data_IF_259917036697
#
_entry.id   IF_259917036697
#
_cell.length_a   1.000
_cell.length_b   1.000
_cell.length_c   1.000
_cell.angle_alpha   90.00
_cell.angle_beta   90.00
_cell.angle_gamma   90.00
#
_symmetry.space_group_name_H-M   'P 1'
#
loop_
_entity.id
_entity.type
_entity.pdbx_description
1 polymer ?
#
# COMPACT_ATOMS: atom_id res chain seq x y z
N UNK A 1 -59.03 -5.99 52.27
CA UNK A 1 -58.72 -4.38 52.91
C UNK A 1 -58.17 -3.05 51.77
N UNK A 2 -58.87 -3.30 50.49
CA UNK A 2 -59.27 -1.82 51.01
C UNK A 2 -58.31 -0.64 51.21
N UNK A 3 -58.95 -0.40 49.66
CA UNK A 3 -58.69 1.67 49.49
C UNK A 3 -57.18 2.57 49.63
N UNK A 4 -56.79 3.63 49.17
CA UNK A 4 -57.46 4.37 48.27
C UNK A 4 -55.96 5.47 47.67
N UNK A 5 -56.36 5.61 46.35
CA UNK A 5 -56.34 6.99 45.77
C UNK A 5 -55.53 8.42 46.31
N UNK A 6 -54.84 8.73 45.31
CA UNK A 6 -54.73 9.85 44.32
C UNK A 6 -54.62 11.28 45.00
N UNK A 7 -53.48 12.19 44.73
CA UNK A 7 -53.60 13.60 44.75
C UNK A 7 -52.18 13.98 43.84
N UNK A 8 -52.53 14.59 42.55
CA UNK A 8 -51.30 15.37 41.91
C UNK A 8 -51.67 17.12 42.51
N UNK A 9 -50.56 17.36 42.16
CA UNK A 9 -50.44 18.88 42.20
C UNK A 9 -49.46 19.79 41.74
N UNK A 10 -50.08 20.15 40.52
CA UNK A 10 -49.55 21.33 39.25
C UNK A 10 -48.99 22.24 40.64
N UNK A 11 -47.65 22.80 40.07
CA UNK A 11 -46.99 23.83 39.99
C UNK A 11 -46.73 24.71 39.05
N UNK A 12 -47.42 25.71 38.64
CA UNK A 12 -46.58 26.56 37.88
C UNK A 12 -45.67 27.19 38.39
N UNK A 13 -44.59 27.86 37.97
CA UNK A 13 -43.44 29.17 38.40
C UNK A 13 -42.31 29.37 36.66
N UNK A 14 -43.04 30.52 36.28
CA UNK A 14 -42.26 31.61 35.88
C UNK A 14 -41.02 31.78 35.04
N UNK A 15 -40.90 31.38 34.02
CA UNK A 15 -39.29 31.96 33.13
C UNK A 15 -39.09 33.30 33.79
N UNK A 16 -37.75 33.31 33.99
CA UNK A 16 -36.91 34.62 34.09
C UNK A 16 -35.81 34.05 33.42
N UNK A 17 -35.88 34.80 32.11
CA UNK A 17 -34.82 34.43 31.23
C UNK A 17 -33.81 35.15 31.33
N UNK A 18 -32.39 34.31 31.37
CA UNK A 18 -30.46 34.70 31.97
C UNK A 18 -30.47 34.50 30.25
N UNK A 19 -30.22 35.44 29.61
CA UNK A 19 -29.30 35.67 28.17
C UNK A 19 -28.09 34.88 28.70
N UNK A 20 -27.59 33.72 28.99
CA UNK A 20 -25.95 33.10 28.83
C UNK A 20 -25.87 32.95 27.77
N UNK A 21 -24.76 34.67 27.14
CA UNK A 21 -24.53 33.83 25.51
C UNK A 21 -24.02 32.62 25.51
N UNK A 22 -24.35 32.52 24.18
CA UNK A 22 -23.37 31.06 23.37
C UNK A 22 -22.07 31.60 23.19
N UNK A 23 -21.00 31.53 23.80
CA UNK A 23 -19.89 31.47 23.80
C UNK A 23 -19.50 30.33 22.63
N UNK A 24 -20.22 30.85 21.02
CA UNK A 24 -19.19 29.70 20.52
C UNK A 24 -18.02 29.95 19.79
N UNK A 25 -17.18 29.22 21.12
CA UNK A 25 -15.79 28.75 21.16
C UNK A 25 -16.23 27.87 20.35
N UNK A 26 -15.02 28.09 19.44
CA UNK A 26 -14.57 26.50 18.35
C UNK A 26 -13.95 25.61 19.50
N UNK A 27 -14.16 24.68 19.43
CA UNK A 27 -14.02 23.77 20.47
C UNK A 27 -12.45 23.70 20.23
N UNK A 28 -11.73 23.53 21.19
CA UNK A 28 -10.32 23.69 21.17
C UNK A 28 -9.53 22.32 21.05
N UNK A 29 -9.20 21.88 20.01
CA UNK A 29 -8.64 21.11 19.27
C UNK A 29 -7.54 20.08 20.63
N UNK A 30 -8.42 19.58 20.96
CA UNK A 30 -7.61 18.16 21.77
C UNK A 30 -6.38 17.53 20.90
N UNK A 31 -5.61 18.04 21.79
CA UNK A 31 -4.05 17.67 20.91
C UNK A 31 -4.19 15.97 21.07
N UNK A 32 -3.60 15.07 19.81
CA UNK A 32 -3.34 13.73 20.14
C UNK A 32 -2.39 13.50 21.13
N UNK A 33 -2.79 12.35 21.88
CA UNK A 33 -2.01 11.61 22.70
C UNK A 33 -2.13 10.06 22.19
N UNK A 34 -0.57 9.73 22.09
CA UNK A 34 -0.32 8.58 22.22
C UNK A 34 -0.88 7.50 23.76
N UNK A 35 -1.24 6.75 23.64
CA UNK A 35 -1.32 5.88 24.30
C UNK A 35 0.08 5.15 25.44
N UNK A 36 0.37 5.32 27.08
CA UNK A 36 0.93 4.72 27.44
C UNK A 36 1.18 3.08 26.99
N UNK A 37 2.25 2.62 26.85
CA UNK A 37 2.26 1.10 26.83
C UNK A 37 3.88 0.54 27.63
N UNK A 38 3.26 -0.29 28.66
CA UNK A 38 4.62 -0.48 29.54
C UNK A 38 5.85 -1.48 28.86
N UNK A 39 6.85 -1.64 29.22
CA UNK A 39 7.88 -1.99 28.53
C UNK A 39 7.77 -3.53 28.84
N UNK A 40 7.04 -4.23 30.10
CA UNK A 40 6.53 -5.44 30.19
C UNK A 40 5.10 -5.18 31.25
N UNK A 41 4.36 -5.86 30.56
CA UNK A 41 3.32 -6.14 30.97
C UNK A 41 3.29 -7.84 31.03
N UNK A 42 3.24 -8.20 32.92
CA UNK A 42 2.95 -9.72 33.56
C UNK A 42 1.50 -10.19 33.15
N UNK A 43 0.57 -9.13 32.75
CA UNK A 43 -0.83 -9.36 33.01
C UNK A 43 -0.90 -10.22 31.54
N UNK A 44 -0.13 -9.62 30.85
CA UNK A 44 0.06 -10.42 29.40
C UNK A 44 0.57 -12.07 29.24
N UNK A 45 1.47 -12.22 30.47
CA UNK A 45 1.76 -13.60 30.34
C UNK A 45 1.00 -14.77 30.66
N UNK A 46 0.76 -16.15 30.21
CA UNK A 46 0.30 -16.84 30.58
C UNK A 46 1.01 -18.23 31.68
N UNK A 47 0.48 -18.05 32.61
CA UNK A 47 1.63 -18.49 33.99
C UNK A 47 1.13 -20.02 34.02
N UNK A 48 0.36 -20.56 33.48
CA UNK A 48 0.00 -22.19 33.03
C UNK A 48 0.96 -22.52 32.19
N UNK A 49 1.59 -21.85 31.28
CA UNK A 49 2.53 -23.06 30.65
C UNK A 49 4.27 -22.73 30.67
N UNK A 50 4.25 -23.82 30.87
CA UNK A 50 5.95 -23.57 30.97
C UNK A 50 7.20 -23.26 30.60
N UNK A 51 7.40 -21.97 31.08
CA UNK A 51 8.20 -21.03 30.16
C UNK A 51 9.83 -22.40 29.15
N UNK A 52 9.87 -23.47 30.04
CA UNK A 52 10.85 -24.03 29.16
C UNK A 52 10.72 -24.97 27.80
N UNK A 53 9.28 -25.37 27.92
CA UNK A 53 8.33 -25.74 26.53
C UNK A 53 7.86 -25.41 25.69
N UNK A 54 7.60 -23.91 25.95
CA UNK A 54 6.50 -22.70 25.19
C UNK A 54 7.06 -21.48 25.85
N UNK A 55 8.15 -20.99 25.27
CA UNK A 55 8.12 -19.65 26.07
C UNK A 55 7.30 -18.62 25.51
N UNK A 56 6.98 -18.43 24.06
CA UNK A 56 6.02 -17.94 23.48
C UNK A 56 4.75 -17.68 24.13
N UNK A 57 4.02 -18.95 24.19
CA UNK A 57 2.82 -19.35 24.46
C UNK A 57 2.52 -18.64 26.19
N UNK A 58 3.75 -19.01 27.24
CA UNK A 58 3.92 -18.44 28.17
C UNK A 58 3.98 -16.88 28.53
N UNK A 59 5.13 -16.95 27.70
CA UNK A 59 4.86 -14.96 27.29
C UNK A 59 3.53 -13.96 27.24
N UNK A 60 3.32 -14.58 25.99
CA UNK A 60 2.42 -14.18 25.14
C UNK A 60 0.96 -14.08 25.06
N UNK A 61 0.92 -15.47 26.02
CA UNK A 61 -0.72 -16.00 25.69
C UNK A 61 -1.66 -15.49 26.29
N UNK A 62 -1.44 -15.06 27.09
CA UNK A 62 -2.50 -14.07 28.27
C UNK A 62 -2.78 -12.65 27.18
N UNK A 63 -1.89 -12.09 26.11
CA UNK A 63 -2.28 -10.78 25.73
C UNK A 63 -2.68 -11.83 23.93
N UNK A 64 -2.49 -12.76 23.89
CA UNK A 64 -3.28 -13.12 22.79
C UNK A 64 -4.73 -13.60 22.96
N UNK A 65 -4.92 -14.03 23.94
CA UNK A 65 -6.74 -13.94 24.58
C UNK A 65 -7.47 -12.88 24.49
N UNK A 66 -6.87 -11.48 25.12
CA UNK A 66 -7.25 -10.29 25.60
C UNK A 66 -7.37 -9.42 24.06
N UNK A 67 -6.80 -10.11 22.73
CA UNK A 67 -6.55 -9.52 21.94
C UNK A 67 -6.84 -9.92 20.47
N UNK A 68 -7.82 -10.92 20.56
CA UNK A 68 -8.72 -10.77 19.38
C UNK A 68 -8.26 -10.30 18.04
N UNK A 69 -7.88 -10.86 16.93
CA UNK A 69 -7.43 -10.01 15.44
C UNK A 69 -9.07 -8.98 15.29
N UNK A 70 -8.84 -7.78 15.19
CA UNK A 70 -9.95 -6.95 15.16
C UNK A 70 -10.57 -7.14 13.40
N UNK A 71 -11.43 -6.99 13.34
CA UNK A 71 -12.51 -7.09 11.85
C UNK A 71 -11.71 -7.25 10.29
N UNK A 72 -11.38 -5.45 10.72
CA UNK A 72 -10.43 -4.65 9.65
C UNK A 72 -8.73 -4.94 9.84
N UNK A 73 -8.45 -5.84 10.23
CA UNK A 73 -7.16 -6.80 10.23
C UNK A 73 -6.73 -8.24 9.66
N UNK A 74 -5.70 -8.75 8.75
CA UNK A 74 -5.56 -9.87 8.39
C UNK A 74 -4.30 -10.26 9.58
N UNK A 75 -3.82 -9.86 10.63
CA UNK A 75 -3.30 -9.89 11.79
C UNK A 75 -2.92 -9.12 12.61
N UNK A 76 -2.75 -9.75 14.04
CA UNK A 76 -2.53 -8.96 15.62
C UNK A 76 -1.60 -9.12 15.92
N UNK A 77 -0.53 -7.87 16.49
CA UNK A 77 0.20 -8.25 17.65
C UNK A 77 0.83 -6.96 18.31
N UNK A 78 1.26 -6.82 19.02
CA UNK A 78 1.72 -5.46 20.34
C UNK A 78 2.21 -4.73 18.74
N UNK A 79 3.01 -4.96 17.98
CA UNK A 79 3.38 -3.85 16.73
C UNK A 79 1.71 -3.46 16.12
N UNK A 80 1.10 -4.55 15.85
CA UNK A 80 0.19 -4.48 15.19
C UNK A 80 -0.90 -3.49 16.03
N UNK A 81 -1.07 -3.56 16.97
CA UNK A 81 -1.41 -2.07 18.76
C UNK A 81 -0.98 -0.97 18.44
N UNK A 82 0.34 -1.04 18.11
CA UNK A 82 1.06 0.33 18.44
C UNK A 82 0.45 1.09 16.72
N UNK A 83 0.89 0.66 15.59
CA UNK A 83 0.44 0.83 14.25
C UNK A 83 -0.64 1.26 14.63
N UNK A 84 -2.13 0.82 15.21
CA UNK A 84 -3.08 1.38 15.23
C UNK A 84 -3.39 2.74 16.03
N UNK A 85 -2.47 2.79 17.19
CA UNK A 85 -2.38 3.64 18.19
C UNK A 85 -1.78 4.87 17.22
N UNK A 86 -0.54 4.83 16.62
CA UNK A 86 -0.13 5.49 15.68
C UNK A 86 -1.14 6.12 14.69
N UNK A 87 -2.03 5.31 14.05
CA UNK A 87 -3.08 5.91 12.68
C UNK A 87 -3.40 6.81 13.51
N UNK A 88 -4.59 6.66 14.65
CA UNK A 88 -5.17 7.63 15.80
C UNK A 88 -4.15 8.72 15.75
N UNK A 89 -3.00 8.87 16.29
CA UNK A 89 -2.55 9.98 16.74
C UNK A 89 -1.98 10.91 15.20
N UNK A 90 -2.39 10.20 14.19
CA UNK A 90 -1.62 11.18 13.25
C UNK A 90 -3.45 11.31 12.60
N UNK A 91 -3.71 10.96 12.81
CA UNK A 91 -5.56 11.05 11.87
C UNK A 91 -5.70 12.09 13.01
N UNK A 92 -5.24 12.25 14.14
CA UNK A 92 -5.77 13.83 14.61
C UNK A 92 -4.46 15.04 14.33
N UNK A 93 -3.16 14.43 13.66
CA UNK A 93 -2.44 15.54 13.14
C UNK A 93 -3.39 16.25 12.22
N UNK A 94 -3.92 15.19 11.27
CA UNK A 94 -4.38 15.72 9.67
C UNK A 94 -5.87 16.24 10.10
N UNK A 95 -6.50 15.91 10.88
CA UNK A 95 -7.76 16.79 11.27
C UNK A 95 -7.44 18.40 11.62
N UNK A 96 -6.40 18.77 12.70
CA UNK A 96 -5.96 19.27 13.36
C UNK A 96 -5.23 20.58 12.04
N UNK A 97 -4.33 20.31 11.03
CA UNK A 97 -3.57 20.51 9.90
C UNK A 97 -4.93 20.83 8.41
N UNK A 98 -6.15 20.27 8.64
CA UNK A 98 -6.93 20.38 7.89
C UNK A 98 -8.22 21.71 8.00
N UNK A 99 -7.97 22.26 9.57
CA UNK A 99 -8.81 22.98 10.54
C UNK A 99 -8.66 24.34 10.39
N UNK A 100 -7.40 24.46 9.98
CA UNK A 100 -6.71 25.94 10.19
C UNK A 100 -6.95 27.07 9.52
N UNK A 101 -7.76 27.06 8.44
CA UNK A 101 -8.07 28.28 7.43
C UNK A 101 -7.45 28.53 6.56
N UNK A 102 -7.20 29.81 5.93
CA UNK A 102 -6.07 30.26 4.99
C UNK A 102 -4.65 30.31 5.50
N UNK A 103 -4.72 30.49 6.78
CA UNK A 103 -3.33 30.91 7.10
C UNK A 103 -1.88 29.38 7.56
N UNK A 104 -2.43 28.47 6.85
CA UNK A 104 -1.54 27.47 6.80
C UNK A 104 -0.27 27.41 6.58
N UNK A 105 1.07 27.08 7.40
CA UNK A 105 2.16 26.72 6.19
C UNK A 105 2.15 25.64 5.46
N UNK A 106 3.27 25.73 4.42
CA UNK A 106 2.85 24.89 3.00
C UNK A 106 2.79 23.34 3.68
N UNK A 107 3.49 23.02 4.99
CA UNK A 107 3.44 21.21 4.97
C UNK A 107 2.43 20.93 5.68
N UNK A 108 1.82 21.92 6.41
CA UNK A 108 0.43 22.10 7.09
C UNK A 108 -0.62 21.71 5.82
N UNK A 109 -0.52 22.90 4.92
CA UNK A 109 -2.15 22.92 4.05
C UNK A 109 -1.77 21.73 3.42
N UNK A 110 -0.85 21.21 2.78
CA UNK A 110 -0.61 20.12 2.15
C UNK A 110 -0.92 18.46 2.37
N UNK A 111 -0.55 18.25 4.02
CA UNK A 111 -1.06 16.71 4.56
C UNK A 111 -2.53 17.50 5.10
N UNK A 112 -3.05 18.39 5.45
CA UNK A 112 -4.32 18.88 5.41
C UNK A 112 -5.12 18.75 4.36
N UNK A 113 -4.90 19.22 3.30
CA UNK A 113 -5.76 19.22 2.04
C UNK A 113 -5.17 17.97 1.29
N UNK A 114 -3.91 17.32 1.42
CA UNK A 114 -4.58 15.72 0.65
C UNK A 114 -5.52 14.59 1.85
N UNK A 115 -5.38 14.96 3.17
CA UNK A 115 -6.15 14.35 3.97
C UNK A 115 -7.66 14.58 3.43
N UNK A 116 -7.98 15.83 3.95
CA UNK A 116 -9.37 16.19 3.38
C UNK A 116 -9.66 15.58 2.11
N UNK A 117 -9.12 16.03 0.91
CA UNK A 117 -9.23 15.42 -0.40
C UNK A 117 -10.22 13.63 -0.42
N UNK A 118 -9.19 12.97 0.40
CA UNK A 118 -9.12 11.78 0.17
C UNK A 118 -10.56 11.43 1.68
N UNK A 119 -10.82 11.90 2.16
CA UNK A 119 -11.94 12.13 2.91
C UNK A 119 -13.37 12.46 2.34
N UNK A 120 -13.33 13.37 1.25
CA UNK A 120 -14.50 13.98 0.49
C UNK A 120 -15.14 12.34 -0.40
N UNK A 121 -16.11 12.00 0.44
CA UNK A 121 -17.00 10.36 -0.50
C UNK A 121 -17.63 11.17 -1.18
N UNK A 122 -18.09 12.31 -1.38
CA UNK A 122 -19.31 12.97 -2.19
C UNK A 122 -18.45 13.21 -3.48
N UNK A 123 -17.12 13.91 -3.67
CA UNK A 123 -16.41 14.05 -4.69
C UNK A 123 -16.17 12.76 -5.50
N UNK A 124 -15.42 11.87 -4.12
CA UNK A 124 -15.07 10.25 -5.27
C UNK A 124 -16.05 9.62 -5.99
N UNK A 125 -17.27 9.81 -5.17
CA UNK A 125 -18.50 8.91 -5.97
C UNK A 125 -18.69 9.75 -6.77
N UNK A 126 -19.19 11.23 -7.27
CA UNK A 126 -19.48 11.88 -8.24
C UNK A 126 -18.51 11.83 -9.02
N UNK A 127 -16.80 11.42 -9.34
CA UNK A 127 -16.52 11.68 -10.02
C UNK A 127 -16.40 10.07 -11.09
N UNK A 128 -16.73 9.10 -10.02
CA UNK A 128 -16.18 7.71 -10.08
C UNK A 128 -15.39 7.20 -11.13
N UNK A 129 -15.42 6.64 -12.26
CA UNK A 129 -14.74 6.10 -13.08
C UNK A 129 -13.84 7.40 -13.73
N UNK A 130 -14.90 8.44 -14.28
CA UNK A 130 -14.19 9.59 -15.14
C UNK A 130 -12.53 10.10 -14.49
N UNK A 131 -12.36 9.87 -13.84
CA UNK A 131 -11.07 10.36 -13.13
C UNK A 131 -9.73 9.32 -13.83
N UNK A 132 -9.79 8.40 -14.37
CA UNK A 132 -8.94 7.44 -14.66
C UNK A 132 -9.71 7.57 -16.77
N UNK A 133 -10.40 8.62 -17.06
CA UNK A 133 -10.86 8.59 -18.27
C UNK A 133 -9.84 8.74 -19.60
N UNK A 134 -8.85 9.73 -19.26
CA UNK A 134 -7.87 10.31 -19.67
C UNK A 134 -7.05 8.87 -20.06
N UNK A 135 -6.73 8.45 -19.21
CA UNK A 135 -5.84 6.88 -19.54
C UNK A 135 -6.18 5.77 -20.21
N UNK A 136 -7.88 5.88 -20.09
CA UNK A 136 -8.48 5.08 -20.73
C UNK A 136 -8.66 5.37 -22.29
N UNK A 137 -8.77 6.52 -22.66
CA UNK A 137 -9.21 7.02 -23.81
C UNK A 137 -7.14 7.41 -24.77
N UNK A 138 -6.29 7.49 -23.51
CA UNK A 138 -5.31 7.18 -24.14
C UNK A 138 -4.61 5.72 -25.02
N UNK A 139 -5.70 5.08 -23.83
CA UNK A 139 -4.85 3.22 -24.29
C UNK A 139 -5.86 3.14 -25.79
N UNK A 140 -7.42 3.21 -25.87
CA UNK A 140 -7.99 3.17 -26.29
C UNK A 140 -7.62 3.95 -27.89
N UNK A 141 -6.56 5.10 -27.76
CA UNK A 141 -5.60 5.55 -29.26
C UNK A 141 -4.37 5.04 -29.67
N UNK A 142 -4.32 4.16 -29.06
CA UNK A 142 -2.78 3.21 -29.10
C UNK A 142 -3.11 2.35 -30.45
N UNK A 143 -1.87 2.31 -31.59
CA UNK A 143 -1.83 1.70 -32.61
C UNK A 143 -1.05 0.90 -32.86
N UNK A 144 0.19 1.05 -32.27
CA UNK A 144 0.78 -0.81 -32.22
C UNK A 144 1.38 -0.87 -30.65
N UNK A 145 2.00 -2.23 -30.75
CA UNK A 145 2.72 -2.59 -29.34
C UNK A 145 4.00 -1.46 -29.17
N UNK A 146 4.51 -0.84 -29.95
CA UNK A 146 5.65 0.27 -29.96
C UNK A 146 5.51 1.51 -29.10
N UNK A 147 4.19 1.53 -29.56
CA UNK A 147 3.64 2.86 -28.38
C UNK A 147 3.04 2.71 -27.05
N UNK A 148 3.30 1.59 -26.90
CA UNK A 148 3.15 1.04 -25.24
C UNK A 148 4.11 2.00 -24.30
N UNK A 149 5.31 1.87 -24.59
CA UNK A 149 6.98 2.71 -24.42
C UNK A 149 6.25 4.22 -23.84
N UNK A 150 6.21 4.93 -24.54
CA UNK A 150 5.49 6.28 -24.88
C UNK A 150 4.21 6.39 -23.50
N UNK A 151 3.37 5.19 -23.81
CA UNK A 151 2.07 5.35 -22.38
C UNK A 151 2.58 4.95 -21.42
N UNK A 152 3.58 3.91 -20.94
CA UNK A 152 3.69 3.41 -19.61
C UNK A 152 4.62 4.23 -18.94
N UNK A 153 5.22 5.50 -19.99
CA UNK A 153 6.05 6.43 -19.32
C UNK A 153 5.42 6.98 -18.96
N UNK A 154 4.70 8.00 -19.64
CA UNK A 154 3.50 8.88 -19.68
C UNK A 154 2.56 8.91 -18.36
N UNK A 155 2.27 7.47 -17.89
CA UNK A 155 0.95 7.01 -16.99
C UNK A 155 2.11 6.40 -15.66
N UNK A 156 2.08 7.51 -14.91
CA UNK A 156 2.24 7.12 -13.33
C UNK A 156 1.35 6.75 -12.75
N UNK A 157 1.39 5.34 -11.93
CA UNK A 157 0.58 4.80 -10.96
C UNK A 157 0.80 5.13 -9.69
N UNK A 158 -0.66 5.17 -9.10
CA UNK A 158 -0.19 5.60 -7.75
C UNK A 158 0.39 4.42 -6.94
N UNK A 159 0.84 5.17 -5.36
CA UNK A 159 2.10 4.49 -5.15
C UNK A 159 3.16 3.78 -5.68
N UNK A 160 4.04 4.24 -6.48
CA UNK A 160 4.77 3.90 -7.24
C UNK A 160 4.81 2.65 -8.29
N UNK A 161 2.75 2.18 -8.36
CA UNK A 161 2.84 0.84 -8.98
C UNK A 161 3.64 1.07 -10.51
N UNK A 162 3.44 -0.17 -10.82
CA UNK A 162 4.04 -0.56 -11.96
C UNK A 162 3.07 -0.73 -13.26
N UNK A 163 2.71 -0.60 -14.63
CA UNK A 163 1.75 -0.79 -15.66
C UNK A 163 2.61 -2.76 -16.13
N UNK A 164 3.60 -2.75 -16.17
CA UNK A 164 4.45 -4.06 -16.91
C UNK A 164 5.36 -4.45 -16.19
N UNK A 165 6.75 -3.58 -15.82
CA UNK A 165 7.42 -3.59 -14.89
C UNK A 165 8.47 -2.53 -14.68
N UNK A 166 8.71 -2.90 -13.20
CA UNK A 166 9.28 -1.97 -12.24
C UNK A 166 10.45 -1.26 -12.52
N UNK A 167 10.52 0.34 -13.09
CA UNK A 167 11.71 1.05 -13.65
C UNK A 167 12.14 2.06 -12.16
N UNK A 168 13.52 2.20 -11.91
CA UNK A 168 13.55 3.38 -11.20
C UNK A 168 14.99 3.42 -11.08
N UNK A 169 15.77 4.30 -9.82
CA UNK A 169 16.77 4.45 -9.74
C UNK A 169 16.95 3.60 -8.37
N UNK A 170 18.21 2.89 -8.61
CA UNK A 170 19.07 2.24 -7.05
C UNK A 170 20.01 2.78 -6.53
N UNK A 171 20.85 2.36 -5.70
CA UNK A 171 22.04 2.00 -5.59
C UNK A 171 23.27 1.02 -6.46
N UNK A 172 23.90 1.63 -6.82
CA UNK A 172 24.68 0.26 -8.28
C UNK A 172 25.39 -0.60 -6.98
N UNK A 173 25.17 -2.27 -6.98
CA UNK A 173 25.63 -2.80 -6.18
C UNK A 173 27.06 -3.11 -6.56
N UNK A 174 27.76 -2.94 -7.49
CA UNK A 174 29.57 -2.45 -7.40
C UNK A 174 29.65 -1.49 -6.81
N UNK A 175 29.28 -0.34 -7.17
CA UNK A 175 29.61 0.83 -6.58
C UNK A 175 28.59 1.71 -5.92
N UNK A 176 28.45 1.40 -4.36
CA UNK A 176 27.57 2.39 -3.64
C UNK A 176 27.56 4.04 -3.44
N UNK A 177 28.50 4.58 -4.06
CA UNK A 177 28.63 5.74 -4.90
C UNK A 177 27.66 6.51 -6.04
N UNK A 178 27.41 5.61 -6.39
CA UNK A 178 26.68 5.86 -7.34
C UNK A 178 25.33 5.59 -7.68
N UNK A 179 24.35 6.02 -7.99
CA UNK A 179 22.79 5.59 -8.88
C UNK A 179 23.12 4.90 -10.30
N UNK A 180 22.25 3.99 -10.61
CA UNK A 180 22.07 3.26 -11.54
C UNK A 180 20.42 2.87 -12.05
N UNK A 181 20.21 3.15 -13.11
CA UNK A 181 18.51 2.80 -13.69
C UNK A 181 18.70 1.67 -13.33
N UNK A 182 17.45 0.76 -12.92
CA UNK A 182 17.44 -0.31 -12.39
C UNK A 182 15.76 -0.88 -13.20
N UNK A 183 15.43 -1.89 -13.91
CA UNK A 183 14.45 -2.27 -14.51
C UNK A 183 13.63 -4.07 -13.92
N UNK A 184 12.66 -4.10 -13.03
CA UNK A 184 12.85 -5.77 -12.60
C UNK A 184 11.25 -6.03 -13.17
N UNK A 185 11.24 -7.24 -12.85
CA UNK A 185 9.92 -8.14 -13.51
C UNK A 185 8.53 -7.46 -12.54
N UNK A 186 7.45 -6.93 -13.17
CA UNK A 186 6.17 -6.96 -12.57
C UNK A 186 5.25 -7.38 -13.38
N UNK A 187 3.87 -6.00 -13.45
CA UNK A 187 2.90 -6.41 -14.41
C UNK A 187 2.62 -7.93 -14.02
N UNK A 188 1.87 -8.19 -12.48
CA UNK A 188 1.17 -8.99 -12.38
C UNK A 188 -0.21 -8.78 -11.73
N UNK A 189 -1.31 -9.23 -11.79
CA UNK A 189 -2.14 -8.39 -10.72
C UNK A 189 -2.45 -9.74 -9.27
N UNK A 190 -1.65 -10.79 -9.35
CA UNK A 190 -1.77 -11.73 -8.20
C UNK A 190 -0.38 -11.47 -7.49
N UNK A 191 0.07 -11.36 -6.18
CA UNK A 191 0.87 -11.20 -5.28
C UNK A 191 1.90 -12.17 -5.71
N UNK A 192 2.37 -12.93 -6.27
CA UNK A 192 3.50 -13.80 -6.14
C UNK A 192 3.48 -14.75 -7.94
N UNK A 193 4.51 -14.57 -8.72
CA UNK A 193 4.20 -15.92 -9.48
C UNK A 193 3.92 -17.37 -10.09
N UNK A 194 3.90 -17.52 -8.16
CA UNK A 194 3.33 -18.92 -7.90
C UNK A 194 2.24 -18.94 -7.61
N UNK A 195 1.41 -18.12 -7.72
CA UNK A 195 -0.34 -18.56 -7.71
C UNK A 195 -0.88 -18.62 -9.11
N UNK A 196 0.42 -17.98 -10.41
CA UNK A 196 0.01 -18.55 -11.51
C UNK A 196 0.49 -19.90 -11.81
N UNK A 197 1.70 -20.38 -11.55
CA UNK A 197 2.18 -21.33 -11.85
C UNK A 197 2.08 -22.90 -11.28
N UNK A 198 1.72 -22.54 -9.56
CA UNK A 198 1.31 -23.91 -8.72
C UNK A 198 0.31 -24.75 -9.69
N UNK A 199 0.00 -26.29 -9.57
CA UNK A 199 -0.97 -26.74 -9.95
C UNK A 199 -2.23 -27.58 -8.74
N UNK A 200 -1.43 -27.26 -7.22
CA UNK A 200 -2.55 -27.22 -6.45
C UNK A 200 -3.92 -26.74 -6.42
N UNK A 201 -5.11 -27.59 -5.21
CA UNK A 201 -6.46 -26.74 -6.04
C UNK A 201 -6.26 -25.83 -5.19
N UNK A 202 -5.27 -24.71 -4.32
CA UNK A 202 -5.51 -23.64 -3.90
C UNK A 202 -5.37 -22.30 -4.64
N UNK A 203 -4.33 -22.50 -5.46
CA UNK A 203 -3.53 -22.21 -6.77
C UNK A 203 -4.45 -21.95 -7.75
N UNK A 204 -5.15 -23.18 -8.40
CA UNK A 204 -6.58 -23.10 -8.88
C UNK A 204 -7.44 -22.46 -8.72
N UNK A 205 -7.71 -22.31 -7.24
CA UNK A 205 -9.37 -21.84 -7.25
C UNK A 205 -9.02 -20.60 -6.68
N UNK A 206 -7.73 -20.09 -6.69
CA UNK A 206 -7.25 -18.08 -6.52
C UNK A 206 -7.32 -18.00 -7.97
N UNK A 207 -6.42 -18.40 -8.83
CA UNK A 207 -6.98 -18.16 -10.15
C UNK A 207 -8.00 -18.26 -10.99
N UNK A 208 -9.60 -18.73 -10.37
CA UNK A 208 -10.71 -18.82 -10.82
C UNK A 208 -11.37 -17.67 -9.85
N UNK A 209 -11.01 -17.09 -8.88
CA UNK A 209 -11.76 -16.17 -8.02
C UNK A 209 -10.70 -14.57 -8.73
N UNK A 210 -9.62 -14.73 -9.31
CA UNK A 210 -8.79 -13.54 -10.06
C UNK A 210 -9.63 -13.31 -11.10
N UNK A 211 -10.24 -14.35 -11.93
CA UNK A 211 -10.54 -14.33 -13.36
C UNK A 211 -11.90 -13.77 -13.18
N UNK A 212 -12.81 -14.09 -11.51
CA UNK A 212 -13.95 -13.37 -11.52
C UNK A 212 -13.88 -11.75 -11.12
N UNK A 213 -12.28 -11.69 -10.23
CA UNK A 213 -12.07 -10.07 -9.91
C UNK A 213 -11.48 -8.97 -11.35
N UNK A 214 -10.96 -9.96 -12.04
CA UNK A 214 -10.93 -9.02 -13.25
C UNK A 214 -12.20 -8.78 -14.20
N UNK A 215 -12.91 -9.99 -14.53
CA UNK A 215 -13.78 -9.93 -14.58
C UNK A 215 -14.98 -8.68 -14.51
N UNK A 216 -15.08 -8.81 -12.97
CA UNK A 216 -15.58 -7.44 -12.29
C UNK A 216 -15.22 -6.47 -12.43
N UNK A 217 -14.18 -5.84 -12.87
CA UNK A 217 -13.39 -4.61 -12.50
C UNK A 217 -13.63 -4.40 -14.18
N UNK A 218 -13.48 -5.09 -15.04
CA UNK A 218 -13.93 -4.84 -16.52
C UNK A 218 -15.71 -4.03 -16.72
N UNK A 219 -16.29 -4.88 -15.72
CA UNK A 219 -17.83 -4.73 -15.77
C UNK A 219 -17.89 -3.45 -15.37
N UNK A 220 -17.37 -3.02 -13.85
CA UNK A 220 -17.39 -1.75 -13.41
C UNK A 220 -16.68 -0.55 -14.87
N UNK A 221 -15.78 -0.85 -15.37
CA UNK A 221 -15.47 -0.18 -16.78
C UNK A 221 -16.88 0.37 -17.92
N UNK A 222 -17.94 -0.41 -17.90
CA UNK A 222 -18.42 -0.63 -18.92
C UNK A 222 -18.50 -1.78 -19.39
N UNK A 223 -18.07 -2.44 -19.52
CA UNK A 223 -17.85 -3.66 -20.70
C UNK A 223 -18.94 -5.00 -20.45
N UNK A 224 -19.78 -5.40 -21.28
CA UNK A 224 -20.15 -6.47 -21.17
C UNK A 224 -20.21 -7.18 -20.36
N UNK A 225 -21.15 -8.43 -19.75
CA UNK A 225 -20.28 -9.57 -19.12
C UNK A 225 -19.68 -10.57 -19.37
N UNK A 226 -20.15 -10.91 -20.75
CA UNK A 226 -19.72 -11.43 -22.29
C UNK A 226 -17.88 -10.99 -21.84
N UNK A 227 -18.33 -9.50 -22.91
CA UNK A 227 -16.90 -8.89 -23.06
C UNK A 227 -15.63 -9.03 -21.73
N UNK A 228 -16.42 -9.04 -20.89
CA UNK A 228 -15.26 -8.89 -19.01
C UNK A 228 -15.07 -10.13 -18.96
N UNK A 229 -15.67 -11.40 -19.29
CA UNK A 229 -15.01 -12.48 -18.81
C UNK A 229 -13.81 -12.93 -20.15
N UNK A 230 -13.87 -12.41 -21.19
CA UNK A 230 -13.30 -12.51 -22.23
C UNK A 230 -11.99 -12.05 -22.43
N UNK A 231 -12.23 -10.32 -21.89
CA UNK A 231 -10.90 -9.69 -21.16
C UNK A 231 -10.19 -10.59 -20.55
N UNK A 232 -11.18 -10.53 -18.84
CA UNK A 232 -10.35 -11.48 -17.73
C UNK A 232 -9.36 -12.71 -18.46
N UNK A 233 -10.06 -13.69 -19.22
CA UNK A 233 -8.53 -14.77 -20.02
C UNK A 233 -7.83 -14.29 -20.56
N UNK A 234 -7.79 -13.24 -21.31
CA UNK A 234 -6.58 -12.97 -21.83
C UNK A 234 -6.00 -12.12 -20.99
N UNK A 235 -6.19 -11.18 -19.52
CA UNK A 235 -5.53 -10.66 -18.34
C UNK A 235 -4.50 -11.93 -18.46
N UNK A 236 -5.32 -12.91 -17.62
CA UNK A 236 -4.83 -14.21 -16.94
C UNK A 236 -3.70 -15.15 -17.69
N UNK A 237 -4.32 -15.35 -18.94
CA UNK A 237 -3.32 -15.56 -20.35
C UNK A 237 -1.93 -14.93 -19.87
N UNK A 238 -1.86 -13.57 -20.42
CA UNK A 238 -0.80 -12.67 -20.48
C UNK A 238 0.16 -12.56 -18.98
N UNK A 239 -0.74 -12.25 -18.47
CA UNK A 239 0.33 -12.54 -17.03
C UNK A 239 0.53 -13.98 -16.33
N UNK A 240 0.08 -15.31 -17.14
CA UNK A 240 0.60 -16.56 -16.89
C UNK A 240 2.26 -16.52 -17.44
N UNK A 241 2.13 -15.77 -18.46
CA UNK A 241 3.39 -16.08 -19.26
C UNK A 241 4.42 -15.61 -18.69
N UNK A 242 4.33 -14.11 -18.31
CA UNK A 242 4.64 -13.17 -17.49
C UNK A 242 5.72 -13.87 -16.01
N UNK A 243 4.86 -14.46 -15.68
CA UNK A 243 4.65 -15.15 -13.78
C UNK A 243 5.40 -16.49 -14.34
N UNK A 244 5.61 -16.99 -15.52
CA UNK A 244 6.20 -18.67 -15.58
C UNK A 244 7.70 -17.53 -16.34
N UNK A 245 7.92 -17.01 -16.74
CA UNK A 245 9.54 -16.14 -17.30
C UNK A 245 10.12 -15.32 -15.60
N UNK A 246 9.19 -14.97 -14.96
CA UNK A 246 9.48 -14.11 -13.54
C UNK A 246 10.19 -15.37 -12.73
N UNK A 247 11.43 -14.36 -12.36
CA UNK A 247 12.19 -15.38 -10.77
C UNK A 247 11.43 -15.83 -9.66
N UNK A 248 11.60 -16.88 -9.05
CA UNK A 248 11.19 -17.78 -7.93
C UNK A 248 11.49 -16.19 -6.76
N UNK A 249 10.80 -16.48 -5.54
CA UNK A 249 11.14 -15.52 -4.50
C UNK A 249 12.41 -16.60 -3.95
N UNK A 250 12.66 -17.71 -3.97
CA UNK A 250 14.09 -18.24 -3.74
C UNK A 250 15.19 -17.66 -4.77
N UNK A 251 15.09 -17.67 -5.76
CA UNK A 251 16.15 -17.26 -6.78
C UNK A 251 16.66 -15.77 -6.46
N UNK A 252 15.57 -14.88 -6.08
CA UNK A 252 15.27 -13.42 -5.71
C UNK A 252 16.87 -13.28 -4.63
N UNK A 253 16.80 -14.30 -3.59
CA UNK A 253 17.45 -13.76 -2.92
C UNK A 253 19.30 -14.02 -2.83
N UNK A 254 19.16 -14.45 -4.04
CA UNK A 254 20.89 -14.66 -4.52
C UNK A 254 21.15 -13.06 -5.39
N UNK A 255 21.85 -12.08 -4.51
CA UNK A 255 22.18 -11.20 -4.71
C UNK A 255 22.93 -11.29 -5.92
N UNK A 256 23.81 -11.95 -6.30
CA UNK A 256 24.55 -11.77 -7.41
C UNK A 256 23.95 -12.61 -9.11
N UNK A 257 22.79 -13.12 -9.07
CA UNK A 257 21.55 -13.20 -9.82
C UNK A 257 20.77 -12.04 -10.49
N UNK A 258 20.74 -11.29 -9.67
CA UNK A 258 19.80 -10.09 -10.02
C UNK A 258 20.86 -8.89 -10.27
N UNK A 259 22.31 -9.42 -10.37
CA UNK A 259 23.26 -8.39 -11.49
C UNK A 259 23.52 -8.58 -12.84
N UNK A 260 22.60 -8.00 -13.60
CA UNK A 260 22.43 -7.95 -15.09
C UNK A 260 22.74 -6.63 -15.64
N UNK A 261 23.80 -5.72 -15.55
CA UNK A 261 24.61 -5.15 -15.68
C UNK A 261 24.60 -4.73 -17.48
N UNK A 262 23.88 -4.00 -17.93
CA UNK A 262 24.25 -3.59 -19.36
C UNK A 262 24.43 -2.45 -19.80
N UNK A 263 24.34 -1.85 -20.95
CA UNK A 263 23.79 -0.64 -21.58
C UNK A 263 22.61 -0.86 -22.32
N UNK A 264 21.91 0.62 -22.72
CA UNK A 264 20.69 0.31 -23.45
C UNK A 264 20.63 -0.04 -24.95
N UNK A 265 21.56 -0.43 -25.49
CA UNK A 265 21.75 -1.10 -26.51
C UNK A 265 21.55 -2.55 -26.50
N UNK A 266 22.16 -3.09 -25.10
CA UNK A 266 21.80 -4.41 -24.43
C UNK A 266 20.79 -4.54 -24.58
N UNK A 267 20.10 -3.79 -23.57
CA UNK A 267 18.67 -3.87 -23.33
C UNK A 267 17.33 -3.52 -24.54
N UNK A 268 17.96 -2.80 -25.48
CA UNK A 268 16.87 -3.29 -26.83
C UNK A 268 17.25 -4.32 -27.67
N UNK A 269 18.72 -5.06 -27.48
CA UNK A 269 18.59 -6.46 -27.95
C UNK A 269 17.67 -7.55 -27.06
N UNK A 270 17.61 -7.40 -26.36
CA UNK A 270 16.94 -8.21 -25.06
C UNK A 270 15.55 -8.45 -25.29
N UNK A 271 14.99 -6.93 -25.92
CA UNK A 271 13.71 -6.72 -26.16
C UNK A 271 13.15 -5.81 -26.80
N UNK A 272 13.44 -5.78 -28.17
CA UNK A 272 13.81 -5.03 -29.26
C UNK A 272 12.37 -4.20 -29.95
N UNK A 273 11.15 -4.94 -29.09
CA UNK A 273 9.87 -4.50 -29.48
C UNK A 273 9.35 -3.07 -28.95
N UNK A 274 9.93 -2.56 -27.88
CA UNK A 274 9.82 -1.98 -26.79
C UNK A 274 10.72 -0.77 -27.04
N UNK A 275 10.32 0.17 -27.16
CA UNK A 275 10.78 1.45 -27.44
C UNK A 275 11.58 2.10 -26.52
N UNK A 276 12.85 1.55 -25.63
CA UNK A 276 13.49 1.63 -24.38
C UNK A 276 14.07 3.48 -24.51
N UNK A 277 14.23 3.75 -25.68
CA UNK A 277 15.38 5.31 -25.88
C UNK A 277 13.93 6.01 -25.54
N UNK A 278 12.56 6.00 -26.11
CA UNK A 278 11.75 6.85 -25.90
C UNK A 278 11.21 6.84 -24.29
N UNK A 279 11.00 5.46 -23.97
CA UNK A 279 11.00 5.15 -22.51
C UNK A 279 11.64 5.84 -21.35
N UNK A 280 13.02 5.79 -21.33
CA UNK A 280 13.34 6.55 -20.85
C UNK A 280 13.71 8.38 -20.99
N UNK A 281 13.62 8.57 -22.57
CA UNK A 281 13.28 10.10 -22.81
C UNK A 281 12.19 10.69 -22.08
N UNK A 282 10.92 10.11 -22.23
CA UNK A 282 10.21 10.28 -21.53
C UNK A 282 9.81 10.44 -20.25
N UNK A 283 10.52 10.27 -19.24
CA UNK A 283 10.29 9.78 -18.17
C UNK A 283 11.92 10.66 -17.19
N UNK A 284 12.31 11.36 -18.44
CA UNK A 284 13.51 12.43 -18.12
C UNK A 284 14.76 11.84 -17.64
N UNK A 285 14.67 10.69 -17.88
CA UNK A 285 16.35 10.48 -17.23
C UNK A 285 17.28 10.79 -17.55
N UNK A 286 18.54 11.16 -16.62
CA UNK A 286 19.54 11.73 -17.03
C UNK A 286 20.52 11.00 -17.64
N UNK A 287 21.39 11.38 -18.96
CA UNK A 287 21.79 10.20 -19.57
C UNK A 287 22.54 9.31 -18.87
N UNK A 288 22.42 8.24 -18.98
CA UNK A 288 23.36 7.32 -18.20
C UNK A 288 24.05 6.08 -19.44
N UNK A 289 25.21 5.53 -18.85
CA UNK A 289 25.67 4.40 -19.78
C UNK A 289 25.47 2.93 -19.36
N UNK A 290 24.99 3.02 -18.27
CA UNK A 290 24.57 1.65 -17.54
C UNK A 290 23.79 1.64 -16.60
N UNK A 291 22.78 0.48 -17.06
CA UNK A 291 21.74 0.16 -16.26
C UNK A 291 21.43 -1.71 -15.92
N UNK A 292 21.25 -1.61 -15.15
CA UNK A 292 21.08 -3.37 -14.61
C UNK A 292 19.27 -3.81 -14.76
N UNK A 293 19.01 -4.82 -15.04
CA UNK A 293 17.69 -5.59 -15.36
C UNK A 293 17.87 -6.49 -14.07
N UNK A 294 16.67 -6.75 -13.28
CA UNK A 294 16.75 -8.29 -12.39
C UNK A 294 16.26 -9.14 -13.08
N UNK A 295 15.47 -9.38 -14.40
CA UNK A 295 15.35 -10.51 -14.40
C UNK A 295 15.00 -10.63 -16.31
N UNK A 296 16.52 -10.76 -16.69
CA UNK A 296 16.51 -10.82 -18.50
C UNK A 296 15.53 -11.77 -19.11
N UNK A 297 15.26 -12.71 -17.96
CA UNK A 297 14.24 -14.22 -18.71
C UNK A 297 12.87 -13.31 -18.66
N UNK A 298 12.47 -12.52 -17.78
CA UNK A 298 10.81 -11.83 -17.70
C UNK A 298 11.25 -10.96 -19.10
N UNK A 299 12.10 -10.19 -19.14
CA UNK A 299 12.18 -8.66 -20.26
C UNK A 299 12.28 -9.73 -21.74
N UNK A 300 12.66 -10.96 -22.08
CA UNK A 300 12.75 -11.81 -23.26
C UNK A 300 11.57 -12.42 -23.51
N UNK A 301 10.45 -12.96 -22.20
CA UNK A 301 9.21 -13.19 -22.17
C UNK A 301 8.41 -11.74 -23.01
N UNK A 302 8.41 -10.75 -22.18
CA UNK A 302 7.73 -9.73 -22.47
C UNK A 302 7.58 -9.22 -23.67
N UNK A 303 8.85 -8.94 -24.27
CA UNK A 303 9.26 -9.04 -25.76
C UNK A 303 8.53 -9.75 -26.78
N UNK A 304 8.66 -11.37 -26.66
CA UNK A 304 7.72 -12.21 -27.24
C UNK A 304 6.49 -12.31 -27.21
N UNK A 305 5.51 -11.44 -25.64
CA UNK A 305 4.43 -11.17 -26.47
C UNK A 305 4.72 -9.90 -26.73
N UNK A 306 4.78 -8.86 -26.76
CA UNK A 306 4.70 -7.45 -27.29
C UNK A 306 5.13 -7.62 -28.86
N UNK A 307 5.64 -9.24 -29.51
CA UNK A 307 5.73 -9.47 -30.96
C UNK A 307 4.61 -10.17 -31.11
N UNK A 308 4.10 -10.61 -30.16
CA UNK A 308 3.31 -12.16 -30.57
C UNK A 308 1.44 -12.06 -30.10
N UNK A 309 1.80 -10.91 -29.24
CA UNK A 309 0.00 -10.74 -28.77
C UNK A 309 -0.56 -9.77 -29.83
N UNK A 310 -1.98 -9.61 -30.24
CA UNK A 310 -2.51 -8.94 -31.10
C UNK A 310 -2.64 -7.76 -30.02
N UNK A 311 -2.46 -5.94 -30.70
CA UNK A 311 -2.47 -4.84 -29.90
C UNK A 311 -3.70 -4.60 -29.33
N UNK A 312 -5.47 -5.32 -29.28
CA UNK A 312 -6.05 -5.78 -28.27
C UNK A 312 -5.62 -6.06 -27.42
N UNK A 313 -5.39 -7.02 -27.53
CA UNK A 313 -4.92 -7.81 -25.57
C UNK A 313 -4.18 -6.94 -25.10
N UNK A 314 -3.19 -6.13 -25.25
CA UNK A 314 -2.30 -5.07 -24.70
C UNK A 314 -2.93 -3.84 -24.38
N UNK A 315 -3.99 -3.46 -25.23
CA UNK A 315 -5.35 -2.55 -24.68
C UNK A 315 -5.83 -3.11 -23.73
N UNK A 316 -6.31 -4.41 -23.57
CA UNK A 316 -7.32 -4.81 -22.68
C UNK A 316 -5.76 -4.92 -21.31
N UNK A 317 -5.12 -5.74 -21.42
CA UNK A 317 -4.28 -5.38 -20.39
C UNK A 317 -4.03 -4.17 -19.76
N UNK A 318 -3.76 -3.57 -20.17
CA UNK A 318 -3.35 -1.95 -19.96
C UNK A 318 -4.89 -1.35 -19.24
N UNK A 319 -5.88 -1.62 -19.84
CA UNK A 319 -7.13 -1.16 -19.33
C UNK A 319 -7.03 -1.66 -17.76
N UNK A 320 -7.26 -3.15 -17.76
CA UNK A 320 -7.26 -3.42 -16.14
C UNK A 320 -6.15 -3.09 -15.32
N UNK A 321 -5.23 -2.99 -15.98
CA UNK A 321 -4.02 -2.88 -14.52
C UNK A 321 -4.03 -1.00 -13.79
N UNK A 322 -4.78 -0.34 -14.79
CA UNK A 322 -4.78 0.68 -14.55
C UNK A 322 -6.03 1.13 -13.69
N UNK A 323 -7.17 0.10 -14.39
CA UNK A 323 -8.32 0.57 -13.11
C UNK A 323 -8.15 -0.52 -11.81
N UNK A 324 -7.16 -1.55 -11.83
CA UNK A 324 -6.88 -2.32 -11.13
C UNK A 324 -5.85 -1.24 -9.77
N UNK A 325 -5.53 -0.39 -10.43
CA UNK A 325 -4.30 0.00 -9.28
C UNK A 325 -4.87 1.72 -8.71
N UNK A 326 -5.46 1.90 -9.55
CA UNK A 326 -6.90 3.09 -9.46
C UNK A 326 -7.97 2.28 -8.27
N UNK A 327 -8.26 1.48 -8.32
CA UNK A 327 -9.78 1.03 -7.61
C UNK A 327 -9.55 1.75 -6.09
N UNK A 328 -8.53 1.35 -5.36
CA UNK A 328 -8.81 1.98 -4.01
C UNK A 328 -8.90 3.66 -4.11
N UNK A 329 -9.24 4.50 -4.79
CA UNK A 329 -9.48 5.73 -5.11
C UNK A 329 -10.28 6.06 -5.69
N UNK A 330 -11.35 5.12 -6.47
CA UNK A 330 -12.63 5.39 -7.29
C UNK A 330 -13.50 5.38 -6.66
N UNK A 331 -15.21 5.36 -6.95
CA UNK A 331 -16.11 4.89 -6.32
C UNK A 331 -16.43 3.75 -5.38
N UNK A 332 -17.11 3.85 -4.79
CA UNK A 332 -17.16 2.98 -3.91
C UNK A 332 -17.21 1.03 -4.04
N UNK A 333 -17.99 1.13 -5.71
CA UNK A 333 -18.12 -0.20 -6.11
C UNK A 333 -16.54 -0.69 -6.07
N UNK A 334 -15.68 -0.17 -6.97
CA UNK A 334 -14.06 -0.38 -7.14
C UNK A 334 -13.59 -0.66 -5.63
N UNK A 335 -13.95 0.30 -4.99
CA UNK A 335 -13.13 -0.06 -3.70
C UNK A 335 -14.05 -1.42 -3.05
N UNK A 336 -15.14 -1.32 -2.94
CA UNK A 336 -15.73 -2.90 -2.71
C UNK A 336 -15.02 -3.65 -3.27
N UNK A 337 -15.05 -3.82 -4.92
CA UNK A 337 -14.58 -4.93 -5.46
C UNK A 337 -12.56 -4.96 -5.11
N UNK A 338 -11.71 -4.32 -5.14
CA UNK A 338 -10.51 -4.39 -4.86
C UNK A 338 -10.73 -4.96 -3.71
N UNK A 339 -11.21 -4.42 -2.27
CA UNK A 339 -10.86 -5.05 -1.10
C UNK A 339 -11.67 -6.61 -0.82
N UNK A 340 -12.60 -7.16 -2.27
CA UNK A 340 -13.30 -8.52 -1.90
C UNK A 340 -12.34 -9.38 -2.37
N UNK A 341 -11.51 -9.03 -3.00
CA UNK A 341 -10.14 -9.60 -3.65
C UNK A 341 -8.83 -9.93 -2.67
N UNK A 342 -8.59 -8.77 -2.75
CA UNK A 342 -7.17 -8.46 -2.66
C UNK A 342 -6.99 -8.33 -0.52
N UNK A 343 -7.89 -8.09 -0.49
CA UNK A 343 -8.21 -7.99 1.76
C UNK A 343 -8.84 -9.28 1.82
N UNK A 344 -9.75 -9.53 1.77
CA UNK A 344 -11.03 -10.09 2.19
C UNK A 344 -10.35 -12.21 1.96
N UNK A 345 -10.34 -12.01 0.22
CA UNK A 345 -10.42 -13.51 -0.30
C UNK A 345 -8.93 -14.01 0.03
N UNK A 346 -7.88 -13.06 -0.51
CA UNK A 346 -6.62 -13.26 -0.14
C UNK A 346 -5.64 -13.19 0.91
N UNK A 347 -6.59 -12.19 1.99
CA UNK A 347 -5.55 -11.78 3.14
C UNK A 347 -6.54 -12.18 4.31
N UNK A 348 -8.02 -12.57 4.27
CA UNK A 348 -8.76 -13.33 5.45
C UNK A 348 -9.29 -12.09 6.05
N UNK A 349 -9.34 -10.58 5.47
CA UNK A 349 -9.91 -9.69 6.46
C UNK A 349 -11.86 -9.41 6.52
N UNK A 350 -12.26 -9.68 7.47
CA UNK A 350 -13.39 -9.70 7.71
C UNK A 350 -13.88 -8.60 6.85
N UNK A 351 -13.52 -7.73 7.26
CA UNK A 351 -14.02 -6.03 7.11
C UNK A 351 -13.20 -4.85 6.50
N UNK A 352 -13.81 -3.95 5.83
CA UNK A 352 -12.98 -3.04 5.21
C UNK A 352 -12.77 -1.96 6.19
N UNK A 353 -10.98 -1.53 6.15
CA UNK A 353 -10.74 -0.17 7.32
C UNK A 353 -11.57 0.67 6.59
N UNK A 354 -12.28 1.69 7.81
CA UNK A 354 -12.63 2.85 7.99
C UNK A 354 -11.93 3.54 7.49
N UNK A 355 -12.75 4.77 6.39
CA UNK A 355 -12.08 5.42 5.09
C UNK A 355 -10.84 6.41 5.64
N UNK A 356 -11.26 7.30 6.98
CA UNK A 356 -10.27 7.89 8.02
C UNK A 356 -8.62 6.77 7.93
N UNK A 357 -9.01 5.78 8.47
CA UNK A 357 -7.84 4.72 8.15
C UNK A 357 -6.63 4.60 7.08
N UNK A 358 -7.79 4.12 5.93
CA UNK A 358 -6.67 4.08 4.37
C UNK A 358 -6.42 5.93 4.09
N UNK A 359 -7.09 6.69 4.41
CA UNK A 359 -6.68 8.19 4.16
C UNK A 359 -5.29 8.40 4.96
N UNK A 360 -5.16 8.68 5.91
CA UNK A 360 -3.99 8.68 6.94
C UNK A 360 -2.91 7.70 6.64
N UNK A 361 -3.14 6.26 5.97
CA UNK A 361 -2.25 5.76 5.51
C UNK A 361 -2.01 6.40 4.24
N UNK A 362 -2.55 6.73 3.32
CA UNK A 362 -2.02 7.67 2.01
C UNK A 362 -1.60 8.42 2.21
N UNK A 363 -1.77 9.70 2.97
CA UNK A 363 -1.02 10.24 3.82
C UNK A 363 0.52 10.29 4.35
N UNK A 364 0.43 9.01 5.03
CA UNK A 364 1.66 9.12 5.30
C UNK A 364 2.58 7.82 4.41
N UNK A 365 2.12 7.16 3.07
CA UNK A 365 3.03 6.72 2.56
C UNK A 365 3.48 8.05 1.14
N UNK A 366 2.90 9.25 0.89
CA UNK A 366 3.19 10.05 -0.13
C UNK A 366 3.77 10.92 0.48
N UNK A 367 3.40 11.59 1.80
CA UNK A 367 4.21 12.78 2.50
C UNK A 367 4.21 12.08 3.48
N UNK A 368 5.25 11.28 3.74
CA UNK A 368 5.75 10.78 5.15
C UNK A 368 6.64 11.36 5.74
N UNK A 369 7.29 12.33 4.62
CA UNK A 369 8.37 13.11 5.86
C UNK A 369 7.65 14.10 6.55
N UNK A 370 6.81 15.06 5.70
CA UNK A 370 5.92 15.99 5.52
C UNK A 370 4.88 15.82 7.46
N UNK A 371 4.36 14.72 7.42
CA UNK A 371 3.83 14.04 8.39
C UNK A 371 4.47 13.99 9.48
N UNK A 372 5.56 13.12 9.38
CA UNK A 372 6.87 12.42 10.02
C UNK A 372 7.53 13.71 10.60
N UNK A 373 7.32 14.93 10.06
CA UNK A 373 7.86 16.17 10.99
C UNK A 373 6.75 16.85 11.97
N UNK A 374 5.44 17.00 12.05
CA UNK A 374 4.86 17.01 12.64
C UNK A 374 4.15 16.28 14.11
N UNK A 375 4.65 14.48 13.53
CA UNK A 375 4.72 13.97 14.82
C UNK A 375 6.07 13.68 15.32
N UNK A 376 7.06 13.84 14.94
CA UNK A 376 8.00 13.87 15.75
C UNK A 376 8.33 15.34 16.45
N UNK A 377 7.76 16.51 16.04
CA UNK A 377 7.52 17.97 16.86
C UNK A 377 6.94 17.61 18.40
N UNK A 378 5.63 16.55 17.93
CA UNK A 378 4.90 16.00 19.52
C UNK A 378 5.67 14.69 20.06
N UNK A 379 6.10 13.78 19.75
CA UNK A 379 6.87 12.98 20.63
C UNK A 379 8.04 12.25 20.66
N UNK A 380 8.62 13.09 19.98
CA UNK A 380 10.47 12.38 20.15
C UNK A 380 10.80 13.84 20.54
N UNK A 381 12.18 13.47 21.90
CA UNK A 381 12.82 14.52 22.15
C UNK A 381 14.43 14.08 22.48
N UNK A 382 15.20 15.09 22.07
CA UNK A 382 16.52 14.98 22.39
C UNK A 382 17.31 14.09 23.68
N UNK A 383 16.33 13.94 24.28
CA UNK A 383 16.99 12.91 25.57
C UNK A 383 16.40 11.26 24.75
N UNK A 384 15.60 11.19 24.18
CA UNK A 384 15.03 9.94 23.31
C UNK A 384 16.20 9.88 22.54
N UNK A 385 16.81 10.59 21.85
CA UNK A 385 17.58 10.01 20.87
C UNK A 385 18.70 10.25 21.33
N UNK A 386 19.34 10.95 22.33
CA UNK A 386 20.89 10.26 22.72
C UNK A 386 20.60 8.65 23.96
N UNK A 387 19.55 8.72 24.24
CA UNK A 387 19.31 7.20 24.81
C UNK A 387 19.53 5.84 23.85
N UNK A 388 18.68 6.02 23.04
CA UNK A 388 18.39 4.74 21.97
C UNK A 388 19.98 5.27 21.04
N UNK A 389 20.66 6.39 21.17
CA UNK A 389 21.94 6.21 20.17
C UNK A 389 22.97 5.45 21.35
N UNK A 390 22.89 5.70 22.57
CA UNK A 390 24.02 5.06 23.73
C UNK A 390 23.58 3.13 23.19
N UNK A 391 22.23 3.19 23.41
CA UNK A 391 21.89 1.70 23.44
C UNK A 391 22.60 1.32 22.03
N UNK A 392 22.67 1.59 21.09
CA UNK A 392 22.80 0.88 19.63
C UNK A 392 24.60 1.27 19.72
N UNK A 393 24.90 2.31 20.21
CA UNK A 393 26.85 2.05 20.74
C UNK A 393 27.17 0.89 21.18
N UNK A 394 26.20 0.32 22.32
CA UNK A 394 26.51 -0.61 23.27
C UNK A 394 26.27 -1.73 22.04
N UNK A 395 25.42 -2.16 21.39
CA UNK A 395 25.22 -2.83 20.47
C UNK A 395 25.99 -3.45 19.59
N UNK A 396 26.91 -2.49 18.80
CA UNK A 396 27.67 -2.19 18.20
C UNK A 396 29.05 -2.73 18.73
N UNK A 397 29.65 -2.17 20.05
CA UNK A 397 30.17 -2.73 20.68
C UNK A 397 30.37 -4.04 20.80
N UNK A 398 29.58 -4.95 21.33
CA UNK A 398 29.33 -6.02 21.44
C UNK A 398 29.37 -7.18 20.72
N UNK A 399 28.77 -6.64 19.28
CA UNK A 399 28.57 -7.08 18.00
C UNK A 399 30.28 -7.00 17.62
N UNK A 400 30.59 -6.25 18.02
CA UNK A 400 32.61 -6.27 17.66
C UNK A 400 33.23 -7.33 18.38
N UNK A 401 33.15 -7.57 19.33
CA UNK A 401 33.65 -8.33 20.56
C UNK A 401 33.52 -9.65 20.05
N UNK A 402 31.94 -9.84 19.61
CA UNK A 402 32.11 -11.36 19.74
C UNK A 402 32.50 -11.95 18.20
N UNK A 403 32.27 -10.70 17.10
CA UNK A 403 32.89 -11.03 16.33
C UNK A 403 34.53 -11.41 15.83
N UNK A 404 34.91 -10.62 16.84
CA UNK A 404 36.62 -10.93 16.78
C UNK A 404 36.78 -12.69 17.45
N UNK A 405 35.84 -12.88 18.38
CA UNK A 405 36.15 -14.39 18.92
C UNK A 405 35.30 -16.03 18.45
N UNK A 406 34.64 -15.39 16.88
CA UNK A 406 34.49 -16.65 15.69
C UNK A 406 35.07 -17.32 15.45
N UNK A 407 35.88 -18.58 16.21
CA UNK A 407 36.37 -19.52 15.50
C UNK A 407 35.94 -20.17 13.91
N UNK A 408 34.95 -19.97 13.80
CA UNK A 408 34.36 -20.36 11.95
C UNK A 408 35.04 -18.83 11.46
N UNK A 409 35.35 -17.70 12.15
CA UNK A 409 35.78 -16.72 10.85
C UNK A 409 37.25 -16.31 11.05
N UNK A 410 37.91 -16.43 10.12
CA UNK A 410 39.79 -16.57 9.84
C UNK A 410 40.51 -14.86 10.07
#
# INVERSE_FOLDING_TARGET
MHKTAIFCFFFLLLALGSLAGQNNGTPATVEPVLPYTPSLDVTAMDRSIDPCVDLYHYSCGGWQKSNPIPPDQTSWSVYGKLYQDNLNFLRGILEQAGSGGSQRDVVTQEIGDFYGACMDETAVEKRGVSAIQPDLDAIEKLKSAHELAAFIAGTPLPFGGSLLFGSGSTQDPDNSEQQIASLGQDGLGLPDRDYYTKQDAKSKEIRERYLQHVQKVFELLGDTPKVAKKNAQSILKMETGLAKASWTQVERRDPYKLKNKMDVAGLTQVAPNFDWRAYFDDLQYPKFATLNIDSPKFFKEMNAQLSGEPLKNWKTYLRFHVANSYSPFLSSAFVQENFEFYRKYLRGAKEMQPRWKRCVQYVDYNLSEAIGQAYVRKVFSPELKASTQDMVQRIEAVMGERIRQLDWMS
#
